data_IF_851761473559
#
_entry.id   IF_851761473559
#
_cell.length_a   1.000
_cell.length_b   1.000
_cell.length_c   1.000
_cell.angle_alpha   90.00
_cell.angle_beta   90.00
_cell.angle_gamma   90.00
#
_symmetry.space_group_name_H-M   'P 1'
#
loop_
_entity.id
_entity.type
_entity.pdbx_description
1 polymer ?
#
# COMPACT_ATOMS: atom_id res chain seq x y z
N UNK A 1 100.30 52.65 -3.59
CA UNK A 1 100.73 51.16 -3.13
C UNK A 1 98.58 51.41 -2.68
N UNK A 2 98.03 50.09 -3.07
CA UNK A 2 96.16 50.60 -3.43
C UNK A 2 95.33 49.50 -2.64
N UNK A 3 94.23 50.66 -2.28
CA UNK A 3 92.78 50.16 -2.33
C UNK A 3 92.77 48.51 -2.26
N UNK A 4 91.16 48.02 -1.63
CA UNK A 4 89.83 48.33 -0.74
C UNK A 4 89.34 46.51 -0.52
N UNK A 5 88.42 46.99 -0.10
CA UNK A 5 87.50 45.82 -0.31
C UNK A 5 87.17 45.09 1.18
N UNK A 6 86.71 45.70 2.02
CA UNK A 6 84.58 45.24 1.92
C UNK A 6 84.20 43.65 2.82
N UNK A 7 83.37 43.83 3.84
CA UNK A 7 82.41 43.10 3.86
C UNK A 7 82.00 43.49 5.05
N UNK A 8 80.92 43.45 5.68
CA UNK A 8 80.01 43.91 6.85
C UNK A 8 79.27 42.41 7.51
N UNK A 9 78.98 42.59 8.65
CA UNK A 9 77.58 42.04 9.23
C UNK A 9 77.42 43.24 10.34
N UNK A 10 75.85 43.45 10.25
CA UNK A 10 75.24 44.59 10.77
C UNK A 10 74.43 43.84 12.08
N UNK A 11 73.75 44.17 13.00
CA UNK A 11 72.20 44.24 13.37
C UNK A 11 72.66 44.83 14.78
N UNK A 12 71.99 46.31 14.84
CA UNK A 12 70.11 46.67 15.11
C UNK A 12 70.24 46.66 16.99
N UNK A 13 69.87 48.18 17.21
CA UNK A 13 69.75 48.90 18.22
C UNK A 13 68.53 49.22 17.84
N UNK A 14 67.17 47.82 18.51
CA UNK A 14 65.57 47.88 18.37
C UNK A 14 65.44 48.59 19.45
N UNK A 15 64.89 50.02 19.65
CA UNK A 15 64.27 51.11 20.96
C UNK A 15 63.66 49.80 21.27
N UNK A 16 63.09 49.27 22.25
CA UNK A 16 62.11 48.88 22.60
C UNK A 16 61.37 49.06 24.44
N UNK A 17 60.39 50.49 23.49
CA UNK A 17 58.90 50.53 24.47
C UNK A 17 58.86 49.70 25.86
N UNK A 18 59.20 50.44 26.79
CA UNK A 18 58.88 49.22 28.57
C UNK A 18 57.34 49.22 28.18
N UNK A 19 57.14 47.85 28.34
CA UNK A 19 55.70 47.25 28.57
C UNK A 19 55.40 47.52 30.29
N UNK A 20 54.44 48.84 30.97
CA UNK A 20 53.78 48.91 31.91
C UNK A 20 54.06 47.13 32.40
N UNK A 21 54.86 46.54 32.68
CA UNK A 21 54.84 44.87 33.82
C UNK A 21 54.84 45.56 35.03
N UNK A 22 53.42 45.63 36.05
CA UNK A 22 54.21 45.27 37.59
C UNK A 22 54.70 43.95 37.49
N UNK A 23 56.13 44.25 37.59
CA UNK A 23 57.09 42.98 38.23
C UNK A 23 56.43 42.98 39.93
N UNK A 24 55.86 41.46 40.17
CA UNK A 24 55.91 41.14 41.52
C UNK A 24 57.22 40.98 41.81
N UNK A 25 58.02 41.86 42.19
CA UNK A 25 59.50 41.33 42.71
C UNK A 25 59.18 40.75 43.98
N UNK A 26 59.22 39.49 43.93
CA UNK A 26 59.52 38.54 45.19
C UNK A 26 60.47 38.99 46.06
N UNK A 27 60.68 39.75 46.89
CA UNK A 27 62.15 40.22 47.71
C UNK A 27 62.07 38.94 49.05
N UNK A 28 63.52 38.28 48.51
CA UNK A 28 63.72 37.32 49.05
C UNK A 28 62.74 37.35 50.37
N UNK A 29 62.07 36.61 51.27
CA UNK A 29 61.35 36.68 52.39
C UNK A 29 62.61 36.00 53.54
N UNK A 30 62.93 36.84 54.68
CA UNK A 30 63.53 36.56 55.47
C UNK A 30 63.40 35.61 56.44
N UNK A 31 64.01 34.42 56.50
CA UNK A 31 63.21 32.91 57.03
C UNK A 31 62.25 32.93 57.90
N UNK A 32 62.06 34.42 58.79
CA UNK A 32 61.27 34.27 60.30
C UNK A 32 59.71 35.21 59.90
N UNK A 33 59.56 35.48 58.11
CA UNK A 33 58.15 36.22 57.95
C UNK A 33 57.09 35.30 56.96
N UNK A 34 56.40 34.98 57.33
CA UNK A 34 55.69 34.60 55.86
C UNK A 34 55.15 35.13 54.64
N UNK A 35 55.09 34.77 53.16
CA UNK A 35 54.76 35.63 52.46
C UNK A 35 53.43 36.32 52.66
N UNK A 36 53.41 37.55 53.00
CA UNK A 36 51.92 38.35 53.09
C UNK A 36 51.53 38.26 52.07
N UNK A 37 50.51 37.21 50.81
CA UNK A 37 49.81 37.99 49.94
C UNK A 37 48.91 39.11 50.23
N UNK A 38 49.13 40.03 50.41
CA UNK A 38 48.36 41.36 50.38
C UNK A 38 47.28 41.31 49.52
N UNK A 39 46.25 40.59 50.19
CA UNK A 39 44.67 40.36 49.07
C UNK A 39 44.71 42.34 49.03
N UNK A 40 44.51 42.45 48.18
CA UNK A 40 44.19 44.13 47.81
C UNK A 40 42.66 43.78 47.94
N UNK A 41 41.64 44.46 48.93
CA UNK A 41 40.39 43.90 49.07
C UNK A 41 39.54 44.45 47.77
N UNK A 42 39.72 46.19 47.58
CA UNK A 42 39.05 46.43 46.55
C UNK A 42 39.25 45.30 44.86
N UNK A 43 40.32 45.25 44.64
CA UNK A 43 40.42 44.71 43.28
C UNK A 43 40.36 43.04 43.51
N UNK A 44 39.81 42.44 44.43
CA UNK A 44 39.52 40.92 44.35
C UNK A 44 38.07 40.95 44.72
N UNK A 45 37.26 41.85 45.32
CA UNK A 45 35.87 42.14 45.73
C UNK A 45 35.37 42.65 44.04
N UNK A 46 36.53 44.09 43.33
CA UNK A 46 35.71 44.15 42.06
C UNK A 46 35.85 42.88 41.35
N UNK A 47 37.00 41.48 40.84
CA UNK A 47 36.87 40.93 40.45
C UNK A 47 35.70 39.63 40.82
N UNK A 48 35.64 39.13 42.00
CA UNK A 48 34.34 38.82 42.30
C UNK A 48 33.40 38.98 42.07
N UNK A 49 32.74 40.31 41.75
CA UNK A 49 31.30 40.96 41.54
C UNK A 49 31.18 41.22 40.16
N UNK A 50 32.36 41.50 39.08
CA UNK A 50 32.39 40.75 37.84
C UNK A 50 32.05 39.46 37.38
N UNK A 51 32.83 38.77 38.10
CA UNK A 51 32.68 37.33 37.50
C UNK A 51 31.08 37.03 37.78
N UNK A 52 30.77 37.29 39.45
CA UNK A 52 29.51 36.87 39.76
C UNK A 52 28.21 37.19 38.91
N UNK A 53 28.46 38.78 38.45
CA UNK A 53 27.67 39.33 37.43
C UNK A 53 28.06 38.50 36.23
N UNK A 54 29.21 38.29 35.56
CA UNK A 54 29.31 37.47 34.51
C UNK A 54 28.07 36.00 34.39
N UNK A 55 28.52 35.27 35.25
CA UNK A 55 27.86 34.06 35.56
C UNK A 55 26.34 34.24 35.44
N UNK A 56 25.95 35.71 35.75
CA UNK A 56 24.76 35.49 36.09
C UNK A 56 23.61 35.54 34.92
N UNK A 57 24.35 36.59 33.94
CA UNK A 57 24.09 36.91 32.92
C UNK A 57 24.53 35.94 31.64
N UNK A 58 25.75 35.04 31.64
CA UNK A 58 26.02 34.06 30.61
C UNK A 58 24.81 32.71 31.15
N UNK A 59 24.07 32.73 32.20
CA UNK A 59 23.16 31.72 32.87
C UNK A 59 21.71 32.16 32.11
N UNK A 60 21.34 33.39 32.33
CA UNK A 60 19.97 33.72 31.48
C UNK A 60 20.28 34.01 30.21
N UNK A 61 21.46 34.25 29.45
CA UNK A 61 21.47 34.30 28.17
C UNK A 61 20.98 32.34 27.13
N UNK A 62 21.72 31.52 27.98
CA UNK A 62 21.55 29.78 28.19
C UNK A 62 20.54 29.44 28.23
N UNK A 63 19.61 29.79 29.87
CA UNK A 63 18.43 29.87 29.52
C UNK A 63 17.46 30.38 28.51
N UNK A 64 17.58 31.37 28.03
CA UNK A 64 16.60 31.97 26.81
C UNK A 64 17.15 31.13 25.59
N UNK A 65 18.18 31.15 25.18
CA UNK A 65 18.64 30.17 23.66
C UNK A 65 17.80 29.03 24.21
N UNK A 66 18.12 28.22 24.94
CA UNK A 66 17.44 26.94 25.47
C UNK A 66 16.09 26.83 25.36
N UNK A 67 15.27 27.91 26.18
CA UNK A 67 13.91 28.31 25.82
C UNK A 67 13.23 27.84 24.60
N UNK A 68 13.82 29.31 23.58
CA UNK A 68 13.47 29.58 22.39
C UNK A 68 13.90 28.27 21.20
N UNK A 69 14.82 27.37 21.62
CA UNK A 69 15.41 26.67 20.81
C UNK A 69 14.81 25.36 20.95
N UNK A 70 13.98 25.20 22.29
CA UNK A 70 13.06 23.80 22.43
C UNK A 70 11.80 24.27 22.37
N UNK A 71 11.35 25.45 22.49
CA UNK A 71 9.95 25.87 21.73
C UNK A 71 9.89 25.88 20.59
N UNK A 72 10.89 25.69 19.60
CA UNK A 72 10.65 26.34 17.90
C UNK A 72 10.77 24.48 17.63
N UNK A 73 11.94 23.54 18.06
CA UNK A 73 12.00 22.50 17.65
C UNK A 73 10.91 21.91 18.14
N UNK A 74 10.14 21.83 19.75
CA UNK A 74 9.14 21.43 19.39
C UNK A 74 7.78 21.05 18.90
N UNK A 75 7.33 22.69 18.72
CA UNK A 75 6.61 22.89 17.60
C UNK A 75 6.86 22.68 16.26
N UNK A 76 8.10 22.48 15.54
CA UNK A 76 8.02 21.66 14.42
C UNK A 76 7.93 20.81 14.10
N UNK A 77 8.54 19.61 15.08
CA UNK A 77 8.41 18.21 15.78
C UNK A 77 6.87 18.08 15.65
N UNK A 78 6.04 18.38 16.30
CA UNK A 78 4.73 18.21 16.87
C UNK A 78 4.03 18.44 15.38
N UNK A 79 3.95 19.50 14.30
CA UNK A 79 3.83 19.63 13.16
C UNK A 79 4.46 18.34 12.22
N UNK A 80 5.59 18.07 12.39
CA UNK A 80 5.97 16.59 11.47
C UNK A 80 5.54 16.07 11.88
N UNK A 81 5.08 14.94 12.99
CA UNK A 81 4.59 14.18 13.58
C UNK A 81 3.33 13.94 13.15
N UNK A 82 2.36 15.55 13.49
CA UNK A 82 0.86 15.44 13.04
C UNK A 82 0.86 15.37 11.50
N UNK A 83 1.73 15.67 10.14
CA UNK A 83 2.15 15.51 9.05
C UNK A 83 2.00 13.95 8.74
N UNK A 84 2.99 13.33 9.67
CA UNK A 84 3.37 12.10 8.67
C UNK A 84 2.43 11.47 9.38
N UNK A 85 1.53 11.47 10.56
CA UNK A 85 0.64 10.49 11.41
C UNK A 85 -0.68 10.45 10.12
N UNK A 86 -0.71 11.46 9.86
CA UNK A 86 -2.06 12.19 8.85
C UNK A 86 -1.98 10.93 7.92
N UNK A 87 -0.45 11.26 6.85
CA UNK A 87 0.13 10.48 5.99
C UNK A 87 0.37 9.06 6.09
N UNK A 88 0.12 8.84 6.98
CA UNK A 88 0.35 7.22 7.15
C UNK A 88 -1.31 6.42 7.75
N UNK A 89 -2.01 7.38 8.67
CA UNK A 89 -3.60 6.99 8.77
C UNK A 89 -4.27 6.86 6.70
N UNK A 90 -3.94 8.22 6.25
CA UNK A 90 -4.49 7.79 4.64
C UNK A 90 -3.74 7.06 3.80
N UNK A 91 -2.56 6.20 4.08
CA UNK A 91 -1.85 5.72 3.18
C UNK A 91 -2.92 4.04 3.65
N UNK A 92 -3.03 3.95 5.22
CA UNK A 92 -3.39 2.76 5.63
C UNK A 92 -4.91 3.17 4.99
N UNK A 93 -5.80 3.50 5.04
CA UNK A 93 -7.54 3.61 4.66
C UNK A 93 -7.39 3.50 3.17
N UNK A 94 -6.16 3.88 2.67
CA UNK A 94 -6.19 3.46 1.05
C UNK A 94 -6.22 1.93 1.12
N UNK A 95 -4.90 1.65 1.73
CA UNK A 95 -4.50 0.21 1.54
C UNK A 95 -5.75 -0.62 1.84
N UNK A 96 -6.65 -0.66 2.94
CA UNK A 96 -7.65 -1.25 3.62
C UNK A 96 -8.78 -1.16 2.69
N UNK A 97 -9.18 -0.08 1.97
CA UNK A 97 -9.66 0.41 0.74
C UNK A 97 -9.08 -0.78 -0.34
N UNK A 98 -8.25 -1.14 -0.92
CA UNK A 98 -7.61 -2.04 -1.54
C UNK A 98 -8.11 -2.88 -1.77
N UNK A 99 -7.80 -3.66 -0.61
CA UNK A 99 -7.54 -5.24 0.26
C UNK A 99 -8.88 -5.29 -0.15
N UNK A 100 -9.91 -4.64 0.82
CA UNK A 100 -11.15 -5.10 0.41
C UNK A 100 -12.04 -5.25 -0.49
N UNK A 101 -11.51 -4.35 -1.44
CA UNK A 101 -11.71 -4.51 -3.10
C UNK A 101 -11.23 -5.42 -3.66
N UNK A 102 -10.62 -6.02 -3.19
CA UNK A 102 -9.15 -7.32 -4.81
C UNK A 102 -10.47 -8.16 -3.55
N UNK A 103 -10.61 -8.34 -2.70
CA UNK A 103 -11.25 -9.74 -1.55
C UNK A 103 -12.64 -9.49 -2.56
N UNK A 104 -13.14 -8.60 -2.24
CA UNK A 104 -14.56 -8.65 -2.54
C UNK A 104 -14.69 -9.11 -3.94
N UNK A 105 -13.78 -8.83 -4.87
CA UNK A 105 -13.88 -8.75 -6.67
C UNK A 105 -13.51 -10.32 -6.44
N UNK A 106 -12.38 -10.58 -5.98
CA UNK A 106 -12.05 -12.35 -6.17
C UNK A 106 -13.08 -13.36 -5.31
N UNK A 107 -14.04 -12.80 -4.05
CA UNK A 107 -15.05 -13.65 -4.01
C UNK A 107 -16.16 -13.55 -4.70
N UNK A 108 -16.10 -12.58 -5.31
CA UNK A 108 -17.53 -12.46 -6.48
C UNK A 108 -16.75 -13.30 -8.10
N UNK A 109 -15.41 -13.31 -8.31
CA UNK A 109 -15.03 -14.05 -9.57
C UNK A 109 -15.59 -15.39 -9.06
N UNK A 110 -15.04 -16.31 -7.74
CA UNK A 110 -15.01 -17.61 -7.18
C UNK A 110 -16.59 -17.51 -7.32
N UNK A 111 -17.44 -17.11 -6.77
CA UNK A 111 -18.92 -17.23 -6.90
C UNK A 111 -19.59 -17.53 -8.16
N UNK A 112 -19.36 -16.93 -8.67
CA UNK A 112 -19.63 -16.57 -10.63
C UNK A 112 -18.79 -17.82 -11.56
N UNK A 113 -17.48 -18.44 -11.11
CA UNK A 113 -16.85 -19.18 -11.94
C UNK A 113 -17.49 -20.90 -11.17
N UNK A 114 -18.18 -21.03 -9.72
CA UNK A 114 -18.82 -22.04 -9.45
C UNK A 114 -20.33 -21.81 -10.03
N UNK A 115 -21.01 -20.62 -10.28
CA UNK A 115 -22.50 -21.16 -10.73
C UNK A 115 -22.17 -21.48 -12.62
N UNK A 116 -21.37 -20.93 -13.01
CA UNK A 116 -21.59 -21.43 -14.23
C UNK A 116 -20.58 -23.18 -14.49
N UNK A 117 -19.72 -23.46 -13.82
CA UNK A 117 -19.20 -24.78 -13.83
C UNK A 117 -20.47 -25.57 -13.75
N UNK A 118 -21.48 -25.48 -12.71
CA UNK A 118 -22.48 -26.12 -12.27
C UNK A 118 -23.66 -25.75 -13.31
N UNK A 119 -23.97 -25.00 -14.11
CA UNK A 119 -24.82 -24.82 -15.65
C UNK A 119 -24.03 -25.72 -16.19
N UNK A 120 -23.10 -25.48 -16.91
CA UNK A 120 -21.87 -26.11 -17.64
C UNK A 120 -22.17 -27.57 -17.71
N UNK A 121 -21.71 -27.96 -16.37
CA UNK A 121 -22.12 -29.87 -15.95
C UNK A 121 -23.25 -30.08 -16.45
N UNK A 122 -24.32 -29.46 -16.26
CA UNK A 122 -26.04 -29.75 -16.39
C UNK A 122 -26.40 -30.10 -18.17
N UNK A 123 -25.50 -28.64 -18.84
CA UNK A 123 -25.82 -28.56 -19.79
C UNK A 123 -25.44 -29.21 -21.02
N UNK A 124 -24.16 -30.00 -20.29
CA UNK A 124 -22.67 -31.19 -20.96
C UNK A 124 -24.00 -31.88 -21.14
N UNK A 125 -24.61 -32.85 -20.04
CA UNK A 125 -25.86 -33.98 -19.82
C UNK A 125 -27.31 -33.55 -19.76
N UNK A 126 -27.19 -32.71 -20.44
CA UNK A 126 -29.18 -32.49 -20.91
C UNK A 126 -29.28 -33.97 -21.54
N UNK A 127 -28.18 -33.77 -22.62
CA UNK A 127 -28.54 -34.84 -23.95
C UNK A 127 -28.62 -36.18 -23.70
N UNK A 128 -27.98 -36.60 -22.44
CA UNK A 128 -28.09 -37.91 -22.22
C UNK A 128 -29.41 -37.82 -21.33
N UNK A 129 -29.76 -36.75 -20.67
CA UNK A 129 -30.88 -37.17 -19.76
C UNK A 129 -32.34 -37.15 -21.01
N UNK A 130 -32.02 -36.46 -22.05
CA UNK A 130 -33.13 -36.10 -22.99
C UNK A 130 -32.92 -37.79 -23.49
N UNK A 131 -31.82 -38.48 -23.96
CA UNK A 131 -31.92 -39.48 -24.49
C UNK A 131 -32.18 -40.77 -23.57
N UNK A 132 -31.93 -40.88 -22.00
CA UNK A 132 -32.43 -41.79 -21.35
C UNK A 132 -34.09 -41.67 -21.09
N UNK A 133 -34.71 -40.31 -21.37
CA UNK A 133 -36.01 -40.27 -21.49
C UNK A 133 -36.64 -40.97 -22.27
N UNK A 134 -36.06 -40.58 -23.87
CA UNK A 134 -36.19 -41.21 -25.04
C UNK A 134 -36.62 -42.60 -24.97
N UNK A 135 -35.31 -43.11 -24.11
CA UNK A 135 -35.54 -44.99 -24.40
C UNK A 135 -36.40 -45.17 -22.73
N UNK A 136 -37.33 -44.29 -21.97
CA UNK A 136 -38.19 -44.94 -21.72
C UNK A 136 -37.52 -45.44 -20.13
N UNK A 137 -36.66 -44.91 -19.85
CA UNK A 137 -35.26 -45.08 -18.66
C UNK A 137 -35.92 -44.20 -17.34
N UNK A 138 -36.72 -45.05 -16.02
CA UNK A 138 -37.03 -44.66 -15.07
C UNK A 138 -36.84 -43.45 -14.40
N UNK A 139 -35.02 -43.12 -14.59
CA UNK A 139 -35.12 -41.64 -14.09
C UNK A 139 -34.66 -40.81 -14.83
N UNK A 140 -34.90 -41.01 -16.17
CA UNK A 140 -34.24 -39.78 -17.55
C UNK A 140 -35.27 -38.53 -16.91
N UNK A 141 -36.14 -38.98 -17.31
CA UNK A 141 -37.44 -37.83 -16.94
C UNK A 141 -37.11 -36.99 -15.74
N UNK A 142 -36.99 -37.42 -14.35
CA UNK A 142 -36.50 -36.91 -13.23
C UNK A 142 -35.31 -36.21 -13.46
N UNK A 143 -34.35 -36.42 -14.15
CA UNK A 143 -32.92 -36.06 -14.07
C UNK A 143 -32.67 -35.08 -15.58
N UNK A 144 -33.71 -35.21 -16.37
CA UNK A 144 -33.41 -33.92 -17.10
C UNK A 144 -34.55 -32.59 -16.78
N UNK A 145 -35.91 -33.16 -16.19
CA UNK A 145 -36.33 -32.11 -15.06
C UNK A 145 -35.78 -31.26 -14.21
N UNK A 146 -34.46 -31.97 -13.23
CA UNK A 146 -33.92 -31.69 -12.58
C UNK A 146 -32.43 -30.88 -12.83
N UNK A 147 -32.09 -31.41 -14.29
CA UNK A 147 -30.86 -30.68 -14.91
C UNK A 147 -31.79 -29.07 -15.41
N UNK A 148 -32.84 -29.19 -16.25
CA UNK A 148 -33.40 -27.83 -16.59
C UNK A 148 -33.41 -26.94 -15.26
N UNK A 149 -34.15 -27.38 -14.53
CA UNK A 149 -34.39 -26.26 -13.33
C UNK A 149 -33.42 -25.77 -12.55
N UNK A 150 -31.90 -26.35 -13.00
CA UNK A 150 -30.65 -26.34 -12.30
C UNK A 150 -29.88 -25.09 -13.26
N UNK A 151 -30.54 -25.81 -14.34
CA UNK A 151 -29.87 -24.32 -15.41
C UNK A 151 -30.50 -22.96 -15.36
N UNK A 152 -31.81 -23.16 -14.82
CA UNK A 152 -32.88 -22.02 -15.17
C UNK A 152 -32.44 -20.99 -14.13
N UNK A 153 -31.99 -21.66 -12.70
CA UNK A 153 -31.23 -20.93 -11.37
C UNK A 153 -30.69 -20.86 -11.67
N UNK A 154 -29.51 -21.08 -12.35
CA UNK A 154 -28.09 -21.03 -12.19
C UNK A 154 -27.64 -19.45 -13.53
N UNK A 155 -28.54 -19.83 -14.54
CA UNK A 155 -29.05 -18.09 -15.40
C UNK A 155 -29.40 -17.16 -14.49
N UNK A 156 -30.43 -17.58 -13.49
CA UNK A 156 -31.44 -16.19 -12.57
C UNK A 156 -30.09 -16.00 -12.11
N UNK A 157 -28.98 -16.55 -11.51
CA UNK A 157 -27.92 -16.19 -9.79
C UNK A 157 -26.86 -15.29 -11.06
N UNK A 158 -26.66 -16.25 -11.95
CA UNK A 158 -25.43 -15.36 -13.17
C UNK A 158 -26.13 -14.32 -13.53
N UNK A 159 -27.34 -13.91 -13.67
CA UNK A 159 -27.68 -12.34 -13.93
C UNK A 159 -27.91 -11.57 -13.16
N UNK A 160 -28.36 -11.78 -11.83
CA UNK A 160 -27.79 -11.11 -10.60
C UNK A 160 -26.29 -10.87 -10.27
N UNK A 161 -25.19 -11.62 -10.48
CA UNK A 161 -23.94 -10.96 -10.24
C UNK A 161 -23.96 -10.12 -11.53
N UNK A 162 -24.00 -10.53 -12.72
CA UNK A 162 -23.96 -9.58 -13.79
C UNK A 162 -24.28 -8.20 -13.98
N UNK A 163 -23.77 -7.06 -14.48
CA UNK A 163 -24.10 -5.80 -14.80
C UNK A 163 -25.23 -6.26 -15.87
N UNK A 164 -25.93 -5.27 -16.24
CA UNK A 164 -26.39 -4.74 -17.77
C UNK A 164 -25.21 -5.20 -19.07
N UNK A 165 -24.33 -4.65 -18.69
CA UNK A 165 -23.06 -4.71 -19.99
C UNK A 165 -22.88 -6.24 -19.96
N UNK A 166 -23.27 -7.55 -19.78
CA UNK A 166 -22.95 -9.11 -20.24
C UNK A 166 -24.06 -9.88 -20.37
N UNK A 167 -25.25 -8.90 -20.81
CA UNK A 167 -26.61 -9.58 -21.27
C UNK A 167 -26.13 -11.00 -22.79
N UNK A 168 -25.08 -10.29 -23.16
CA UNK A 168 -25.18 -11.59 -23.93
C UNK A 168 -24.60 -12.39 -23.42
N UNK A 169 -24.37 -12.77 -22.00
CA UNK A 169 -24.19 -14.31 -21.47
C UNK A 169 -25.28 -14.54 -21.15
N UNK A 170 -26.08 -13.89 -20.99
CA UNK A 170 -27.64 -13.91 -20.20
C UNK A 170 -28.36 -14.96 -21.67
N UNK A 171 -28.35 -14.16 -22.77
CA UNK A 171 -29.27 -14.09 -23.83
C UNK A 171 -28.53 -15.65 -24.27
N UNK A 172 -27.49 -15.75 -24.58
CA UNK A 172 -27.02 -17.51 -24.56
C UNK A 172 -27.44 -18.43 -23.93
N UNK A 173 -27.51 -18.26 -22.52
CA UNK A 173 -27.63 -19.04 -21.51
C UNK A 173 -29.63 -19.18 -21.94
N UNK A 174 -30.57 -18.30 -22.40
CA UNK A 174 -31.76 -18.52 -22.58
C UNK A 174 -32.03 -18.96 -23.91
N UNK A 175 -30.92 -19.07 -24.83
CA UNK A 175 -31.25 -19.39 -25.84
C UNK A 175 -30.55 -20.74 -26.11
N UNK A 176 -30.09 -21.28 -25.26
CA UNK A 176 -29.49 -23.03 -24.74
C UNK A 176 -30.87 -23.38 -23.84
N UNK A 177 -31.37 -23.10 -23.10
CA UNK A 177 -32.84 -23.35 -22.44
C UNK A 177 -33.98 -23.76 -23.02
N UNK A 178 -34.18 -22.50 -24.14
CA UNK A 178 -34.97 -22.36 -25.41
C UNK A 178 -35.25 -23.75 -25.99
N UNK A 179 -33.74 -23.91 -26.86
CA UNK A 179 -33.55 -25.00 -27.67
C UNK A 179 -33.51 -26.14 -26.47
N UNK A 180 -33.07 -26.49 -25.97
CA UNK A 180 -33.10 -27.73 -24.94
C UNK A 180 -34.71 -28.09 -24.93
N UNK A 181 -35.25 -27.13 -24.50
CA UNK A 181 -36.68 -27.38 -24.05
C UNK A 181 -37.66 -27.68 -25.64
N UNK A 182 -37.28 -26.84 -26.75
CA UNK A 182 -37.80 -27.42 -28.36
C UNK A 182 -37.17 -29.32 -28.40
N UNK A 183 -36.10 -29.43 -28.04
CA UNK A 183 -35.75 -30.85 -28.23
C UNK A 183 -36.12 -32.00 -27.34
N UNK A 184 -36.58 -31.03 -25.79
CA UNK A 184 -37.51 -32.35 -25.28
C UNK A 184 -38.61 -32.37 -25.46
N UNK A 185 -39.72 -31.15 -25.80
CA UNK A 185 -40.79 -31.24 -26.53
C UNK A 185 -41.32 -32.48 -27.61
N UNK A 186 -40.09 -32.08 -28.97
CA UNK A 186 -39.84 -33.11 -29.98
C UNK A 186 -39.90 -34.90 -29.39
N UNK A 187 -39.59 -35.04 -28.41
CA UNK A 187 -39.07 -36.03 -27.94
C UNK A 187 -39.57 -36.81 -26.61
N UNK A 188 -40.05 -35.99 -26.31
CA UNK A 188 -40.91 -36.34 -24.65
C UNK A 188 -42.59 -36.42 -24.84
N UNK A 189 -43.07 -35.49 -25.24
CA UNK A 189 -44.44 -34.98 -25.77
C UNK A 189 -45.37 -35.91 -26.72
N UNK A 190 -44.23 -35.86 -27.85
CA UNK A 190 -44.43 -37.27 -29.14
C UNK A 190 -44.99 -38.22 -28.63
N UNK A 191 -45.58 -39.03 -27.30
CA UNK A 191 -45.49 -40.28 -27.00
C UNK A 191 -46.56 -40.98 -28.20
N UNK A 192 -47.26 -40.33 -29.13
CA UNK A 192 -47.51 -41.28 -30.26
C UNK A 192 -46.96 -41.30 -31.54
N UNK A 193 -46.05 -40.56 -32.01
CA UNK A 193 -45.28 -40.98 -32.86
C UNK A 193 -43.37 -41.04 -32.74
N UNK A 194 -42.95 -42.39 -32.76
CA UNK A 194 -41.96 -42.69 -32.74
C UNK A 194 -40.69 -42.11 -33.95
N UNK A 195 -40.48 -40.75 -33.44
CA UNK A 195 -39.31 -39.47 -33.71
C UNK A 195 -38.06 -40.56 -33.30
N UNK A 196 -37.15 -40.80 -34.25
CA UNK A 196 -36.20 -41.61 -34.34
C UNK A 196 -35.59 -40.84 -33.71
N UNK A 197 -34.96 -40.84 -32.49
CA UNK A 197 -33.08 -40.03 -32.26
C UNK A 197 -32.62 -39.82 -33.36
N UNK A 198 -32.27 -38.40 -33.25
CA UNK A 198 -31.39 -38.07 -34.26
C UNK A 198 -30.13 -36.68 -33.68
N UNK A 199 -29.04 -37.11 -33.88
CA UNK A 199 -27.48 -36.37 -33.18
C UNK A 199 -27.91 -35.07 -33.70
N UNK A 200 -27.98 -35.01 -34.89
CA UNK A 200 -27.82 -33.51 -35.72
C UNK A 200 -29.05 -32.42 -34.95
N UNK A 201 -30.01 -32.68 -34.23
CA UNK A 201 -30.86 -32.08 -33.40
C UNK A 201 -30.09 -31.29 -32.77
N UNK A 202 -29.13 -32.14 -31.42
CA UNK A 202 -28.38 -31.69 -30.35
C UNK A 202 -27.27 -30.89 -31.06
N UNK A 203 -26.88 -30.75 -32.73
CA UNK A 203 -25.88 -29.55 -32.64
C UNK A 203 -25.72 -28.30 -32.55
N UNK A 204 -26.89 -28.03 -32.34
CA UNK A 204 -27.83 -26.38 -31.86
C UNK A 204 -26.96 -26.39 -30.10
N UNK A 205 -27.30 -27.02 -29.33
CA UNK A 205 -26.91 -26.60 -28.06
C UNK A 205 -25.56 -27.42 -27.73
N UNK A 206 -24.68 -27.76 -28.54
CA UNK A 206 -23.21 -28.08 -28.59
C UNK A 206 -23.27 -26.35 -28.83
N UNK A 207 -23.21 -26.01 -29.85
CA UNK A 207 -22.51 -25.12 -30.40
C UNK A 207 -23.16 -23.64 -29.60
N UNK A 208 -24.07 -23.54 -29.20
CA UNK A 208 -24.65 -22.38 -28.04
C UNK A 208 -23.81 -22.63 -26.70
N UNK A 209 -23.58 -24.11 -26.48
CA UNK A 209 -22.95 -24.20 -25.17
C UNK A 209 -21.29 -23.39 -25.19
N UNK A 210 -20.86 -23.94 -26.13
CA UNK A 210 -19.09 -23.41 -26.92
C UNK A 210 -19.01 -21.76 -26.79
N UNK A 211 -20.03 -21.25 -26.97
CA UNK A 211 -20.31 -19.89 -27.01
C UNK A 211 -20.36 -19.10 -25.66
N UNK A 212 -21.03 -19.99 -25.13
CA UNK A 212 -21.18 -19.66 -22.90
C UNK A 212 -19.78 -19.81 -22.79
N UNK A 213 -19.26 -21.14 -22.94
CA UNK A 213 -18.01 -21.37 -22.42
C UNK A 213 -16.92 -19.94 -22.66
N UNK A 214 -16.56 -19.46 -24.30
CA UNK A 214 -15.84 -18.76 -24.65
C UNK A 214 -16.32 -17.24 -23.67
N UNK A 215 -17.76 -16.65 -24.01
CA UNK A 215 -18.18 -15.80 -23.87
C UNK A 215 -17.37 -15.30 -21.93
N UNK A 216 -17.84 -16.64 -21.48
CA UNK A 216 -17.76 -16.42 -19.77
C UNK A 216 -16.20 -16.54 -19.60
N UNK A 217 -15.70 -17.25 -20.25
CA UNK A 217 -13.74 -17.74 -20.41
C UNK A 217 -13.56 -15.47 -20.34
N UNK A 218 -14.16 -14.91 -21.32
CA UNK A 218 -13.51 -14.14 -21.77
C UNK A 218 -13.94 -12.97 -20.76
N UNK A 219 -14.93 -12.88 -20.31
CA UNK A 219 -15.53 -12.51 -18.70
C UNK A 219 -14.80 -12.33 -17.72
N UNK A 220 -14.69 -13.31 -17.46
CA UNK A 220 -13.70 -13.93 -16.23
C UNK A 220 -12.20 -13.33 -16.28
N UNK A 221 -11.49 -13.62 -17.28
CA UNK A 221 -10.70 -13.15 -17.65
C UNK A 221 -10.10 -11.46 -17.83
N UNK A 222 -11.03 -10.79 -17.95
CA UNK A 222 -11.32 -9.80 -18.04
C UNK A 222 -10.81 -8.93 -16.61
N UNK A 223 -12.37 -9.46 -15.88
CA UNK A 223 -12.28 -9.72 -14.64
C UNK A 223 -10.95 -9.75 -13.87
N UNK A 224 -10.79 -11.12 -13.52
CA UNK A 224 -8.96 -10.95 -13.37
C UNK A 224 -8.38 -10.12 -13.45
N UNK A 225 -7.81 -9.63 -14.78
CA UNK A 225 -7.03 -8.68 -14.99
C UNK A 225 -7.30 -7.56 -14.47
N UNK A 226 -8.55 -7.22 -13.93
CA UNK A 226 -8.87 -5.53 -13.37
C UNK A 226 -9.06 -5.97 -11.61
N UNK A 227 -8.69 -7.31 -11.51
CA UNK A 227 -7.79 -7.29 -9.82
C UNK A 227 -6.64 -7.59 -10.04
N UNK A 228 -5.85 -7.85 -11.21
CA UNK A 228 -4.27 -7.47 -10.87
C UNK A 228 -3.83 -6.26 -11.07
N UNK A 229 -4.47 -5.35 -11.80
CA UNK A 229 -4.13 -4.01 -12.06
C UNK A 229 -4.65 -3.19 -11.16
N UNK A 230 -5.74 -3.52 -10.22
CA UNK A 230 -6.13 -2.72 -8.78
C UNK A 230 -4.51 -2.59 -7.46
N UNK A 231 -4.38 -3.67 -8.03
CA UNK A 231 -3.01 -3.78 -7.41
C UNK A 231 -1.63 -3.12 -7.71
#
# INVERSE_FOLDING_TARGET
MPSEVNEKSINHQVISSTPNKQAVILQNPDQNTPIQLKINQDTDYCALVITLIATVFASIISAVVTIVLVTKSNKSLIRSQNENHLKQLEAQRQQQKSDVTSTNRQAWINSVRSILSEYLFYATRIQVYMIQTINKNPEGKTNLMQALDILDKNKILINLYFSKHESQLIDLMDEFVNSANEISHKYTDNQSNLVPYNEKDFVPLKEIREKIINTAQDILKKEWDRVKNLE
#
